data_IF_174339990688
#
_entry.id   IF_174339990688
#
_cell.length_a   1.000
_cell.length_b   1.000
_cell.length_c   1.000
_cell.angle_alpha   90.00
_cell.angle_beta   90.00
_cell.angle_gamma   90.00
#
_symmetry.space_group_name_H-M   'P 1'
#
loop_
_entity.id
_entity.type
_entity.pdbx_description
1 polymer ?
#
# COMPACT_ATOMS: atom_id res chain seq x y z
N UNK A 1 1.42 -0.70 -0.78
CA UNK A 1 1.86 -1.19 -2.24
C UNK A 1 2.77 -1.90 -1.79
N UNK A 2 2.67 -3.43 -2.85
CA UNK A 2 3.79 -4.41 -2.59
C UNK A 2 4.89 -3.84 -4.03
N UNK A 3 5.74 -4.03 -4.13
CA UNK A 3 6.76 -3.57 -5.24
C UNK A 3 6.64 -4.18 -6.59
N UNK A 4 7.27 -4.09 -7.46
CA UNK A 4 6.78 -4.16 -8.88
C UNK A 4 5.85 -2.84 -9.79
N UNK A 5 5.98 -2.24 -9.23
CA UNK A 5 5.53 -0.88 -9.77
C UNK A 5 5.35 -0.29 -11.44
N UNK A 6 6.67 -1.16 -12.02
CA UNK A 6 6.37 -1.07 -13.39
C UNK A 6 6.02 -1.89 -14.56
N UNK A 7 5.01 -2.60 -13.77
CA UNK A 7 4.62 -4.00 -14.23
C UNK A 7 3.06 -3.53 -14.79
N UNK A 8 2.50 -3.92 -15.75
CA UNK A 8 1.21 -3.96 -16.76
C UNK A 8 0.02 -3.77 -15.88
N UNK A 9 -0.13 -3.81 -14.53
CA UNK A 9 -1.53 -3.93 -13.65
C UNK A 9 -1.54 -2.55 -13.54
N UNK A 10 0.07 -1.88 -13.31
CA UNK A 10 -0.11 -0.81 -13.32
C UNK A 10 0.04 0.72 -14.59
N UNK A 11 0.91 0.26 -15.10
CA UNK A 11 0.71 1.20 -16.54
C UNK A 11 0.21 0.71 -17.55
N UNK A 12 -0.41 -0.42 -17.96
CA UNK A 12 -1.36 -0.76 -19.01
C UNK A 12 -2.86 -0.22 -18.71
N UNK A 13 -3.62 -0.12 -20.14
CA UNK A 13 -4.84 0.22 -19.48
C UNK A 13 -5.63 -1.08 -19.62
N UNK A 14 -6.40 -1.54 -17.89
CA UNK A 14 -6.81 -2.29 -17.37
C UNK A 14 -8.48 -2.36 -17.35
N UNK A 15 -8.94 -2.54 -18.69
CA UNK A 15 -10.39 -2.87 -18.92
C UNK A 15 -10.60 -3.82 -17.82
N UNK A 16 -10.45 -4.45 -17.00
CA UNK A 16 -10.59 -5.43 -15.91
C UNK A 16 -11.08 -4.83 -15.00
N UNK A 17 -12.46 -5.54 -13.63
CA UNK A 17 -13.32 -5.20 -12.91
C UNK A 17 -12.51 -4.85 -11.63
N UNK A 18 -12.21 -3.88 -10.86
CA UNK A 18 -11.13 -3.80 -9.53
C UNK A 18 -12.40 -5.16 -8.56
N UNK A 19 -11.38 -5.85 -8.62
CA UNK A 19 -12.65 -7.16 -7.36
C UNK A 19 -13.19 -7.78 -8.27
N UNK A 20 -13.87 -7.72 -9.05
CA UNK A 20 -14.74 -8.33 -9.87
C UNK A 20 -16.33 -7.89 -9.63
N UNK A 21 -16.11 -6.95 -8.48
CA UNK A 21 -17.42 -6.79 -8.04
C UNK A 21 -18.18 -4.95 -8.20
N UNK A 22 -17.05 -4.20 -9.10
CA UNK A 22 -17.74 -2.70 -9.77
C UNK A 22 -17.00 -2.86 -11.04
N UNK A 23 -17.83 -2.30 -11.93
CA UNK A 23 -17.73 -1.51 -13.26
C UNK A 23 -16.15 -0.64 -13.17
N UNK A 24 -15.73 -0.48 -14.59
CA UNK A 24 -14.98 0.86 -14.28
C UNK A 24 -15.14 2.01 -13.81
N UNK A 25 -14.65 2.75 -13.03
CA UNK A 25 -14.83 4.43 -12.57
C UNK A 25 -14.70 4.69 -13.80
N UNK A 26 -15.90 6.04 -14.57
CA UNK A 26 -15.94 6.70 -15.93
C UNK A 26 -15.21 7.60 -15.58
N UNK A 27 -14.36 8.38 -16.52
CA UNK A 27 -14.36 9.85 -16.00
C UNK A 27 -15.34 10.86 -15.50
N UNK A 28 -16.08 10.92 -16.10
CA UNK A 28 -17.20 11.74 -15.47
C UNK A 28 -17.51 11.48 -14.18
N UNK A 29 -17.15 10.94 -13.23
CA UNK A 29 -17.31 10.28 -11.99
C UNK A 29 -16.24 10.74 -11.25
N UNK A 30 -15.21 11.21 -11.86
CA UNK A 30 -13.94 11.84 -11.27
C UNK A 30 -14.00 13.25 -11.28
N UNK A 31 -14.01 13.94 -12.88
CA UNK A 31 -13.85 14.90 -13.17
C UNK A 31 -13.70 15.82 -12.75
N UNK A 32 -14.90 16.40 -11.52
CA UNK A 32 -14.65 17.19 -10.69
C UNK A 32 -13.49 17.79 -9.54
N UNK A 33 -12.76 16.15 -9.80
CA UNK A 33 -11.21 16.43 -9.05
C UNK A 33 -10.34 16.03 -9.99
N UNK A 34 -10.14 16.01 -11.05
CA UNK A 34 -9.05 16.06 -12.23
C UNK A 34 -9.26 17.36 -13.37
N UNK A 35 -10.24 18.27 -13.29
CA UNK A 35 -10.52 19.25 -14.23
C UNK A 35 -10.22 20.65 -13.10
N UNK A 36 -9.91 20.68 -12.05
CA UNK A 36 -9.67 21.56 -11.01
C UNK A 36 -8.13 21.87 -10.83
N UNK A 37 -7.89 23.02 -10.80
CA UNK A 37 -6.44 23.65 -10.82
C UNK A 37 -5.34 22.95 -9.63
N UNK A 38 -6.14 22.80 -8.36
CA UNK A 38 -5.92 21.92 -7.37
C UNK A 38 -7.51 21.92 -6.58
N UNK A 39 -6.99 20.28 -5.76
CA UNK A 39 -8.16 20.20 -4.63
C UNK A 39 -6.85 20.05 -3.53
N UNK A 40 -7.46 20.79 -2.90
CA UNK A 40 -7.39 20.79 -1.14
C UNK A 40 -6.65 19.29 -0.56
N UNK A 41 -5.61 19.12 0.30
CA UNK A 41 -5.24 17.68 0.52
C UNK A 41 -6.78 17.40 1.45
N UNK A 42 -7.21 16.50 1.34
CA UNK A 42 -8.29 16.21 2.93
C UNK A 42 -7.55 15.23 3.45
N UNK A 43 -7.69 14.68 4.86
CA UNK A 43 -7.39 13.11 5.73
C UNK A 43 -9.22 13.09 6.22
N UNK A 44 -9.15 12.29 6.71
CA UNK A 44 -10.56 11.46 6.88
C UNK A 44 -11.74 12.04 6.44
N UNK A 45 -11.75 11.55 5.25
CA UNK A 45 -13.21 11.74 4.04
C UNK A 45 -13.78 10.08 4.90
N UNK A 46 -15.13 9.98 5.20
CA UNK A 46 -15.72 8.87 5.68
C UNK A 46 -16.34 8.17 4.54
N UNK A 47 -15.24 6.40 4.61
CA UNK A 47 -15.85 5.48 3.93
C UNK A 47 -17.41 5.16 4.08
N UNK A 48 -17.42 5.08 2.69
CA UNK A 48 -19.28 4.56 2.22
C UNK A 48 -18.91 3.51 1.84
N UNK A 49 -18.98 2.10 2.40
CA UNK A 49 -18.77 0.96 1.93
C UNK A 49 -20.18 0.41 1.02
N UNK A 50 -20.49 -0.04 0.07
CA UNK A 50 -20.91 -0.31 -0.46
C UNK A 50 -21.13 -1.78 -1.50
N UNK A 51 -22.40 -2.46 -1.75
CA UNK A 51 -21.88 -3.76 -2.26
C UNK A 51 -21.53 -3.84 -3.09
N UNK A 52 -21.61 -2.74 -4.28
CA UNK A 52 -21.50 -2.28 -5.83
C UNK A 52 -20.03 -1.64 -5.71
N UNK A 53 -19.58 -0.36 -4.98
CA UNK A 53 -18.84 0.29 -4.83
C UNK A 53 -18.34 0.54 -3.39
N UNK A 54 -16.69 0.40 -3.54
CA UNK A 54 -16.45 0.97 -2.26
C UNK A 54 -15.75 2.65 -2.52
N UNK A 55 -16.44 3.45 -2.12
CA UNK A 55 -15.95 4.68 -1.91
C UNK A 55 -15.86 5.92 -0.76
N UNK A 56 -15.43 6.74 -1.02
CA UNK A 56 -15.56 7.69 0.11
C UNK A 56 -16.73 9.02 0.05
N UNK A 57 -17.15 9.56 0.86
CA UNK A 57 -17.99 10.92 0.98
C UNK A 57 -17.25 11.93 -0.21
N UNK A 58 -16.10 11.81 -0.24
CA UNK A 58 -16.04 13.06 -1.31
C UNK A 58 -15.55 12.41 -3.05
N UNK A 59 -15.69 10.99 -2.71
CA UNK A 59 -15.64 10.00 -3.97
C UNK A 59 -13.90 10.29 -4.17
N UNK A 60 -12.91 10.07 -3.68
CA UNK A 60 -11.43 10.28 -3.99
C UNK A 60 -11.39 8.98 -4.35
N UNK A 61 -11.41 7.90 -3.36
CA UNK A 61 -11.15 6.58 -3.58
C UNK A 61 -11.60 6.26 -5.28
N UNK A 62 -11.93 6.89 -5.87
CA UNK A 62 -12.44 6.68 -7.15
C UNK A 62 -11.28 7.37 -7.95
N UNK A 63 -10.23 7.75 -7.90
CA UNK A 63 -9.09 8.05 -8.68
C UNK A 63 -8.38 7.21 -8.62
N UNK A 64 -8.30 6.30 -7.60
CA UNK A 64 -7.42 5.07 -7.41
C UNK A 64 -7.49 4.51 -8.54
N UNK A 65 -9.25 4.27 -8.40
CA UNK A 65 -9.87 3.18 -9.11
C UNK A 65 -9.17 3.04 -11.01
N UNK A 66 -9.79 4.81 -10.94
CA UNK A 66 -9.93 5.20 -12.61
C UNK A 66 -8.24 5.37 -13.26
N UNK A 67 -7.61 5.88 -12.36
CA UNK A 67 -5.84 5.90 -12.73
C UNK A 67 -5.41 4.78 -12.94
N UNK A 68 -5.95 3.69 -12.25
CA UNK A 68 -4.80 2.16 -12.43
C UNK A 68 -6.00 1.70 -13.82
N UNK A 69 -7.42 1.63 -13.86
CA UNK A 69 -7.92 1.50 -15.25
C UNK A 69 -7.19 1.82 -16.44
N UNK A 70 -7.15 3.26 -16.64
CA UNK A 70 -6.51 3.58 -17.88
C UNK A 70 -4.79 3.47 -17.66
N UNK A 71 -4.09 3.30 -17.07
CA UNK A 71 -2.98 2.66 -16.53
C UNK A 71 -1.73 3.76 -16.88
N UNK A 72 -2.65 4.98 -15.78
CA UNK A 72 -1.94 6.48 -15.39
C UNK A 72 -1.56 6.20 -13.90
N UNK A 73 -1.92 5.21 -12.83
CA UNK A 73 -1.29 5.15 -11.52
C UNK A 73 -0.36 5.28 -11.52
N UNK A 74 0.89 5.48 -12.62
CA UNK A 74 1.97 5.67 -12.22
C UNK A 74 2.57 7.22 -12.34
N UNK A 75 1.54 7.52 -13.19
CA UNK A 75 1.89 9.05 -13.19
C UNK A 75 0.96 9.83 -12.45
N UNK A 76 0.50 9.98 -11.44
CA UNK A 76 -0.02 10.70 -10.24
C UNK A 76 0.47 9.95 -8.90
N UNK A 77 1.60 8.81 -8.77
CA UNK A 77 2.12 8.42 -8.15
C UNK A 77 3.32 9.28 -7.75
N UNK A 78 3.89 9.56 -9.35
CA UNK A 78 5.33 10.07 -9.58
C UNK A 78 5.39 11.47 -9.77
N UNK A 79 4.15 11.90 -10.18
CA UNK A 79 4.32 13.70 -10.80
C UNK A 79 4.61 13.77 -12.07
N UNK A 80 4.58 12.59 -12.74
CA UNK A 80 5.17 13.04 -14.10
C UNK A 80 4.58 12.05 -14.89
N UNK A 81 4.23 12.11 -16.54
CA UNK A 81 3.66 11.68 -17.70
C UNK A 81 4.41 10.39 -17.71
N UNK A 82 4.89 9.46 -17.31
CA UNK A 82 5.79 8.35 -17.49
C UNK A 82 5.41 7.18 -18.22
N UNK A 83 3.78 7.01 -17.94
CA UNK A 83 3.21 5.74 -18.26
C UNK A 83 2.98 5.13 -19.84
N UNK A 84 3.02 6.27 -20.48
CA UNK A 84 2.73 6.22 -22.19
C UNK A 84 4.05 5.70 -22.62
N UNK A 85 5.34 6.26 -22.29
CA UNK A 85 6.31 5.63 -22.53
C UNK A 85 6.91 4.54 -22.05
N UNK A 86 6.67 4.35 -20.50
CA UNK A 86 6.57 2.82 -20.07
C UNK A 86 6.30 1.45 -20.56
N UNK A 87 4.71 2.22 -21.06
CA UNK A 87 3.50 1.03 -22.00
C UNK A 87 4.19 0.35 -22.97
N UNK A 88 4.80 0.93 -24.24
CA UNK A 88 5.51 1.19 -25.26
C UNK A 88 6.39 0.30 -25.11
N UNK A 89 7.25 0.37 -23.97
CA UNK A 89 8.64 -0.78 -23.79
C UNK A 89 7.71 -2.03 -23.07
N UNK A 90 9.01 -3.20 -23.72
CA UNK A 90 9.01 -4.32 -22.95
C UNK A 90 9.17 -4.55 -21.48
N UNK A 91 8.48 -5.22 -20.71
CA UNK A 91 8.56 -4.89 -19.37
C UNK A 91 10.08 -4.84 -18.55
N UNK A 92 11.01 -6.04 -19.01
CA UNK A 92 12.59 -6.08 -18.71
C UNK A 92 12.91 -4.47 -19.17
N UNK A 93 12.78 -3.84 -19.89
CA UNK A 93 13.07 -2.39 -20.61
C UNK A 93 13.25 -1.30 -19.49
N UNK A 94 11.88 -1.50 -18.74
CA UNK A 94 10.99 -0.22 -18.04
C UNK A 94 11.88 0.46 -16.86
N UNK A 95 12.49 -0.40 -16.48
CA UNK A 95 13.03 0.18 -15.01
C UNK A 95 14.65 1.08 -15.49
N UNK A 96 15.25 0.37 -16.98
CA UNK A 96 16.27 1.43 -17.31
C UNK A 96 15.71 2.11 -18.14
N UNK A 97 15.04 2.77 -18.32
CA UNK A 97 14.01 3.87 -18.97
C UNK A 97 13.38 4.53 -18.10
N UNK A 98 13.33 4.32 -16.73
CA UNK A 98 13.10 5.18 -15.68
C UNK A 98 14.66 5.95 -15.16
N UNK A 99 13.81 7.64 -15.48
CA UNK A 99 14.41 8.69 -14.80
C UNK A 99 15.27 8.35 -14.12
N UNK A 100 16.91 8.30 -13.37
CA UNK A 100 17.49 8.58 -12.34
C UNK A 100 16.75 9.59 -10.96
N UNK A 101 16.41 10.77 -11.05
CA UNK A 101 15.43 10.77 -10.11
C UNK A 101 13.67 10.56 -9.48
N UNK A 102 13.35 9.71 -10.44
CA UNK A 102 12.25 8.93 -10.04
C UNK A 102 12.09 7.60 -9.33
N UNK A 103 13.59 7.04 -9.22
CA UNK A 103 14.32 5.67 -8.81
C UNK A 103 13.79 6.03 -7.28
N UNK A 104 14.29 6.79 -6.17
CA UNK A 104 13.66 6.74 -5.07
C UNK A 104 12.49 6.38 -4.89
N UNK A 105 11.58 6.60 -5.73
CA UNK A 105 10.36 6.42 -5.47
C UNK A 105 9.21 4.89 -5.65
N UNK A 106 10.50 3.46 -6.35
CA UNK A 106 10.32 2.73 -6.54
C UNK A 106 10.79 1.48 -5.86
N UNK A 107 10.39 0.85 -4.72
CA UNK A 107 10.38 -0.34 -3.75
C UNK A 107 11.50 -1.06 -4.64
N UNK A 108 11.15 -1.63 -5.67
CA UNK A 108 12.31 -2.36 -6.09
C UNK A 108 13.77 -1.97 -6.84
N UNK A 109 13.91 -0.63 -6.61
CA UNK A 109 15.16 0.36 -7.21
C UNK A 109 15.88 0.35 -5.74
N UNK A 110 15.21 0.29 -4.68
CA UNK A 110 15.58 0.67 -3.33
C UNK A 110 16.06 -0.54 -2.29
N UNK A 111 15.72 -2.16 -3.37
CA UNK A 111 16.34 -3.17 -2.81
C UNK A 111 17.72 -3.88 -3.13
N UNK A 112 18.88 -3.53 -2.03
CA UNK A 112 20.10 -4.28 -1.93
C UNK A 112 20.52 -5.34 -0.70
N UNK A 113 21.27 -5.46 -0.70
CA UNK A 113 21.92 -6.62 0.53
C UNK A 113 21.51 -6.16 1.55
N UNK A 114 21.88 -4.51 1.91
CA UNK A 114 21.39 -3.57 2.99
C UNK A 114 19.53 -3.65 4.13
N UNK A 115 19.07 -4.13 2.85
CA UNK A 115 17.75 -3.93 3.05
C UNK A 115 17.51 -4.56 4.44
N UNK A 116 16.44 -4.13 5.28
CA UNK A 116 16.15 -4.36 6.74
C UNK A 116 15.41 -6.27 6.22
N UNK A 117 15.50 -6.94 7.13
CA UNK A 117 14.70 -7.92 7.37
C UNK A 117 13.31 -7.89 7.19
N UNK A 118 12.79 -8.34 6.50
CA UNK A 118 11.11 -7.70 6.11
C UNK A 118 10.13 -8.87 5.73
N UNK A 119 9.32 -8.69 6.78
CA UNK A 119 8.36 -9.84 6.59
C UNK A 119 6.76 -9.41 5.55
N UNK A 120 6.34 -10.01 4.80
CA UNK A 120 5.43 -9.76 3.54
C UNK A 120 4.06 -10.78 3.84
N UNK A 121 2.96 -9.69 3.79
CA UNK A 121 1.99 -10.38 4.39
C UNK A 121 0.72 -10.02 3.12
N UNK A 122 -0.23 -11.53 2.42
CA UNK A 122 -0.67 -10.77 1.02
C UNK A 122 -1.67 -11.84 1.35
N UNK A 123 -2.78 -11.72 0.31
CA UNK A 123 -3.82 -12.66 0.52
C UNK A 123 -3.62 -12.86 -1.08
N UNK A 124 -4.00 -14.31 -1.02
CA UNK A 124 -4.17 -15.07 -2.17
C UNK A 124 -5.05 -14.85 -3.31
N UNK A 125 -6.07 -14.05 -2.93
CA UNK A 125 -7.15 -13.32 -3.76
C UNK A 125 -7.32 -11.78 -3.86
N UNK A 126 -6.60 -10.81 -3.46
CA UNK A 126 -6.08 -9.85 -3.81
C UNK A 126 -6.15 -9.51 -5.45
N UNK A 127 -7.45 -8.97 -5.87
CA UNK A 127 -7.31 -8.38 -7.06
C UNK A 127 -6.45 -6.81 -6.92
N UNK A 128 -6.95 -6.17 -5.82
CA UNK A 128 -5.99 -4.61 -6.36
C UNK A 128 -4.67 -4.51 -6.05
N UNK A 129 -3.97 -5.49 -5.74
CA UNK A 129 -2.64 -5.29 -5.73
C UNK A 129 -1.99 -6.90 -6.06
N UNK A 130 -2.20 -7.32 -6.84
CA UNK A 130 -1.31 -9.11 -7.18
C UNK A 130 -0.63 -9.30 -5.99
N UNK A 131 -0.64 -10.60 -5.67
CA UNK A 131 0.15 -11.18 -4.99
C UNK A 131 1.57 -11.48 -5.83
N UNK A 132 1.46 -11.60 -6.97
CA UNK A 132 3.23 -11.56 -7.43
C UNK A 132 3.67 -10.81 -7.50
N UNK A 133 3.41 -9.19 -7.01
CA UNK A 133 3.98 -8.20 -6.54
C UNK A 133 5.00 -8.36 -4.89
N UNK A 134 4.35 -8.95 -4.30
CA UNK A 134 4.76 -9.34 -2.97
C UNK A 134 5.87 -10.29 -2.79
N UNK A 135 5.44 -11.69 -4.70
CA UNK A 135 6.49 -12.66 -4.28
C UNK A 135 7.79 -12.12 -5.05
N UNK A 136 7.35 -11.12 -5.80
CA UNK A 136 8.70 -10.65 -6.81
C UNK A 136 9.54 -10.08 -5.75
N UNK A 137 9.24 -9.08 -4.82
CA UNK A 137 9.64 -8.44 -3.45
C UNK A 137 10.63 -9.60 -2.82
N UNK A 138 9.78 -10.52 -2.45
CA UNK A 138 10.19 -11.75 -1.52
C UNK A 138 11.65 -12.39 -2.19
N UNK A 139 11.18 -12.60 -3.70
CA UNK A 139 12.63 -13.61 -4.51
C UNK A 139 13.93 -12.58 -4.20
N UNK A 140 13.55 -11.27 -5.07
CA UNK A 140 14.29 -10.12 -4.86
C UNK A 140 15.19 -10.13 -3.45
N UNK A 141 14.83 -10.17 -2.26
CA UNK A 141 15.28 -9.91 -0.80
C UNK A 141 16.02 -10.89 -0.93
N UNK A 142 15.32 -12.65 -0.92
CA UNK A 142 16.15 -13.36 -1.04
C UNK A 142 17.35 -13.92 -1.59
N UNK A 143 17.09 -13.30 -3.08
CA UNK A 143 18.55 -13.31 -4.10
C UNK A 143 19.96 -12.59 -3.10
N UNK A 144 19.53 -11.39 -2.55
CA UNK A 144 20.77 -10.54 -2.26
C UNK A 144 20.99 -11.19 -0.78
N UNK A 145 20.55 -12.35 -0.30
CA UNK A 145 20.47 -12.92 0.73
C UNK A 145 20.01 -12.45 2.35
N UNK A 146 19.06 -11.04 2.10
CA UNK A 146 18.33 -10.78 2.80
C UNK A 146 17.03 -11.50 3.80
N UNK A 147 17.09 -11.32 5.11
CA UNK A 147 16.19 -11.66 5.82
C UNK A 147 14.73 -11.60 5.18
N UNK A 148 14.26 -12.29 4.39
CA UNK A 148 12.63 -12.31 4.16
C UNK A 148 11.76 -13.74 4.44
N UNK A 149 10.68 -12.62 4.67
CA UNK A 149 9.05 -13.94 4.94
C UNK A 149 8.38 -13.89 3.96
N UNK A 150 7.10 -14.34 3.30
CA UNK A 150 6.10 -14.17 2.92
C UNK A 150 5.19 -15.18 3.20
N UNK A 151 4.16 -14.31 4.13
CA UNK A 151 2.87 -15.18 4.22
C UNK A 151 1.50 -14.85 3.79
N UNK A 152 1.39 -16.09 3.30
CA UNK A 152 -0.19 -15.71 2.36
C UNK A 152 -0.98 -16.50 2.86
N UNK A 153 -2.24 -15.71 3.14
CA UNK A 153 -3.61 -16.09 3.61
C UNK A 153 -4.34 -16.22 2.76
N UNK A 154 -5.08 -18.13 2.52
CA UNK A 154 -5.63 -18.65 1.56
C UNK A 154 -7.35 -17.51 1.36
N UNK A 155 -7.82 -17.46 0.30
CA UNK A 155 -8.74 -16.66 0.33
C UNK A 155 -9.20 -14.90 0.61
N UNK A 156 -7.81 -14.53 1.14
CA UNK A 156 -7.58 -13.31 1.55
C UNK A 156 -8.08 -12.45 0.08
N UNK A 157 -8.82 -11.42 -0.34
CA UNK A 157 -8.99 -10.15 -1.14
C UNK A 157 -7.51 -8.85 -0.15
N UNK A 158 -7.81 -7.88 -0.71
CA UNK A 158 -7.18 -6.61 -0.34
C UNK A 158 -7.27 -6.37 1.72
N UNK A 159 -6.49 -6.22 2.65
CA UNK A 159 -7.15 -6.09 3.61
C UNK A 159 -7.34 -7.50 4.58
N UNK A 160 -6.70 -8.43 3.68
CA UNK A 160 -7.30 -10.29 4.31
C UNK A 160 -8.83 -10.13 4.66
N UNK A 161 -9.41 -9.48 4.02
CA UNK A 161 -10.81 -9.72 3.72
C UNK A 161 -11.40 -11.04 2.79
N UNK A 162 -12.66 -11.44 3.71
CA UNK A 162 -12.88 -12.64 2.75
C UNK A 162 -14.27 -11.64 1.37
N UNK A 163 -14.38 -11.90 0.12
CA UNK A 163 -15.14 -12.41 -0.80
C UNK A 163 -16.92 -12.35 -0.26
N UNK A 164 -17.30 -11.49 0.88
CA UNK A 164 -18.48 -11.17 1.51
C UNK A 164 -19.30 -10.17 1.17
N UNK A 165 -20.44 -10.17 1.95
CA UNK A 165 -20.64 -8.70 1.81
C UNK A 165 -21.72 -8.90 3.21
N UNK A 166 -21.59 -8.24 4.67
CA UNK A 166 -20.57 -7.06 4.60
C UNK A 166 -19.08 -7.98 4.94
N UNK A 167 -18.00 -7.11 4.54
CA UNK A 167 -16.42 -7.39 4.38
C UNK A 167 -16.73 -8.58 5.74
N UNK A 168 -15.96 -9.51 5.88
CA UNK A 168 -15.30 -10.43 6.75
C UNK A 168 -14.05 -10.60 7.13
N UNK A 169 -12.99 -10.67 7.76
CA UNK A 169 -11.80 -11.21 8.16
C UNK A 169 -11.59 -12.83 7.93
N UNK A 170 -10.61 -12.77 6.98
CA UNK A 170 -10.16 -13.96 6.41
C UNK A 170 -9.54 -14.93 8.09
N UNK A 171 -10.01 -16.09 8.44
CA UNK A 171 -9.12 -17.15 9.25
C UNK A 171 -7.58 -16.98 9.14
N UNK A 172 -7.41 -16.13 10.80
CA UNK A 172 -6.08 -16.21 10.60
C UNK A 172 -5.78 -14.74 10.59
N UNK A 173 -6.29 -13.77 10.00
CA UNK A 173 -5.88 -12.82 9.79
C UNK A 173 -5.54 -11.50 10.49
N UNK A 174 -5.90 -12.19 12.09
CA UNK A 174 -5.80 -11.32 13.19
C UNK A 174 -4.08 -11.45 13.83
N UNK A 175 -4.36 -12.75 13.35
CA UNK A 175 -2.81 -13.12 13.84
C UNK A 175 -1.52 -13.08 13.09
N UNK A 176 -1.82 -13.13 11.54
CA UNK A 176 -0.92 -12.53 10.96
C UNK A 176 0.06 -11.69 10.95
N UNK A 177 -0.63 -10.32 11.02
CA UNK A 177 0.27 -8.79 11.76
C UNK A 177 0.65 -9.25 12.96
N UNK A 178 0.72 -10.05 13.71
CA UNK A 178 1.59 -9.92 15.11
C UNK A 178 2.31 -11.15 15.09
N UNK A 179 2.13 -12.23 13.70
CA UNK A 179 3.13 -12.87 13.70
C UNK A 179 4.46 -11.76 12.54
N UNK A 180 4.23 -11.13 11.99
CA UNK A 180 4.99 -10.35 11.46
C UNK A 180 5.92 -9.41 12.86
N UNK A 181 5.40 -8.58 13.70
CA UNK A 181 5.69 -7.86 14.75
C UNK A 181 6.91 -8.62 15.74
N UNK A 182 6.75 -10.01 15.98
CA UNK A 182 6.90 -11.00 16.82
C UNK A 182 8.59 -10.92 15.80
N UNK A 183 8.55 -11.65 14.86
CA UNK A 183 9.85 -11.74 13.65
C UNK A 183 10.63 -10.60 13.49
N UNK A 184 10.12 -9.08 13.37
CA UNK A 184 10.74 -8.01 13.72
C UNK A 184 11.47 -7.49 14.89
N UNK A 185 11.06 -8.09 15.99
CA UNK A 185 11.59 -7.93 17.22
C UNK A 185 12.41 -9.04 17.17
N UNK A 186 12.30 -10.19 17.03
CA UNK A 186 13.44 -11.34 17.28
C UNK A 186 14.55 -10.78 16.44
N UNK A 187 14.60 -10.76 15.44
CA UNK A 187 15.65 -10.23 14.29
C UNK A 187 16.45 -9.28 14.82
N UNK A 188 16.42 -8.33 15.69
CA UNK A 188 16.31 -6.95 16.43
C UNK A 188 17.54 -7.17 17.54
N UNK A 189 16.69 -8.57 18.40
CA UNK A 189 17.64 -9.09 19.24
C UNK A 189 18.72 -9.78 19.04
N UNK A 190 18.62 -10.94 17.48
CA UNK A 190 20.23 -11.53 17.19
C UNK A 190 20.81 -10.19 16.36
N UNK A 191 20.60 -8.99 15.81
CA UNK A 191 21.55 -8.39 15.74
C UNK A 191 22.18 -7.75 16.85
N UNK A 192 22.06 -7.85 17.74
CA UNK A 192 22.82 -7.07 18.96
C UNK A 192 22.27 -5.14 18.73
N UNK A 193 21.29 -4.74 18.28
CA UNK A 193 21.01 -3.35 18.68
C UNK A 193 20.13 -3.34 19.42
N UNK A 194 21.06 -3.34 20.90
CA UNK A 194 20.68 -2.73 22.23
C UNK A 194 20.14 -1.38 21.59
N UNK A 195 18.20 -1.37 22.10
CA UNK A 195 17.76 -0.38 22.11
C UNK A 195 18.41 0.44 23.76
N UNK A 196 18.49 1.73 23.43
CA UNK A 196 18.92 2.36 24.54
C UNK A 196 17.60 2.66 25.27
N UNK A 197 16.99 2.24 25.86
CA UNK A 197 15.97 2.51 26.97
C UNK A 197 15.89 4.30 27.32
N UNK A 198 15.27 4.93 27.08
CA UNK A 198 15.44 6.49 27.54
C UNK A 198 14.88 6.57 29.22
N UNK A 199 16.37 6.54 29.79
CA UNK A 199 16.26 6.42 31.50
C UNK A 199 15.11 6.76 31.96
N UNK A 200 14.59 6.40 32.73
CA UNK A 200 13.21 6.63 33.50
C UNK A 200 13.50 7.35 34.72
N UNK A 201 13.74 8.75 34.34
CA UNK A 201 13.87 9.94 35.25
C UNK A 201 12.54 10.35 35.65
N UNK A 202 11.60 10.03 36.54
CA UNK A 202 10.74 10.66 37.36
C UNK A 202 9.65 11.48 37.02
N UNK A 203 8.55 10.89 36.42
CA UNK A 203 6.97 11.91 36.14
C UNK A 203 6.35 11.39 37.67
N UNK A 204 6.78 12.81 38.56
CA UNK A 204 5.81 13.30 40.02
C UNK A 204 5.69 13.98 39.60
N UNK A 205 4.63 14.76 39.99
CA UNK A 205 3.48 15.86 40.37
C UNK A 205 3.66 16.75 39.42
N UNK A 206 2.72 17.01 38.34
CA UNK A 206 2.02 18.03 39.25
C UNK A 206 0.59 18.12 38.41
N UNK A 207 -0.61 18.02 38.26
CA UNK A 207 -1.78 18.47 37.78
C UNK A 207 -2.19 19.12 38.94
N UNK A 208 -2.71 20.39 39.22
CA UNK A 208 -3.34 21.07 39.49
C UNK A 208 -4.25 21.28 38.90
N UNK A 209 -5.94 20.97 39.25
CA UNK A 209 -6.92 20.85 38.82
C UNK A 209 -7.14 21.98 39.42
N UNK A 210 -7.97 23.40 39.13
CA UNK A 210 -8.32 24.32 39.10
C UNK A 210 -9.78 24.39 39.28
N UNK A 211 -10.14 24.01 39.96
CA UNK A 211 -12.43 24.40 40.40
C UNK A 211 -12.46 25.20 40.03
N UNK A 212 -13.63 25.20 39.28
CA UNK A 212 -14.55 26.59 39.26
C UNK A 212 -15.74 26.36 40.19
N UNK A 213 -15.22 27.20 41.24
CA UNK A 213 -16.55 27.64 42.09
C UNK A 213 -17.92 28.48 41.44
N UNK A 214 -18.89 28.18 41.70
CA UNK A 214 -19.76 29.01 41.23
C UNK A 214 -20.52 30.55 42.46
N UNK A 215 -20.45 31.57 41.73
CA UNK A 215 -21.33 31.96 42.61
C UNK A 215 -22.18 33.04 41.70
#
# INVERSE_FOLDING_TARGET
MGGDFLCDHWVADNNNLLSGRAPPVPREAVARLLDVPAVPPTSGSTLQPSPHRFGDEQHRIGLFSYWRDIGEFVDYVLGEPVSATLRALPYAARAAAMQERLRPALLEAQIDASFPPTFLLHGDQDAMVPLSKSQKTYDRLRELGVKAELEIVPGGEQALTLKTWPPEFCPGADKAPEKGLRRAYSSRAENGLRVRRAPRSSLSAVCRHGELSPT
#
